data_IF_401888943874
#
_entry.id   IF_401888943874
#
_cell.length_a   1.000
_cell.length_b   1.000
_cell.length_c   1.000
_cell.angle_alpha   90.00
_cell.angle_beta   90.00
_cell.angle_gamma   90.00
#
_symmetry.space_group_name_H-M   'P 1'
#
loop_
_entity.id
_entity.type
_entity.pdbx_description
1 polymer ?
#
# COMPACT_ATOMS: atom_id res chain seq x y z
N UNK A 1 -16.58 5.49 -15.13
CA UNK A 1 -16.55 4.02 -14.37
C UNK A 1 -16.47 3.14 -15.38
N UNK A 2 -15.55 2.58 -14.82
CA UNK A 2 -15.03 1.47 -15.78
C UNK A 2 -13.14 0.72 -15.60
N UNK A 3 -13.14 -0.61 -16.10
CA UNK A 3 -11.48 -0.59 -15.90
C UNK A 3 -10.94 -0.14 -16.91
N UNK A 4 -9.43 0.40 -16.37
CA UNK A 4 -8.28 1.13 -17.46
C UNK A 4 -7.54 -0.29 -16.94
N UNK A 5 -6.45 -0.02 -18.36
CA UNK A 5 -5.09 -1.14 -18.15
C UNK A 5 -4.06 -0.19 -19.08
N UNK A 6 -2.89 -0.37 -18.74
CA UNK A 6 -1.89 0.65 -19.64
C UNK A 6 -0.94 -0.43 -19.67
N UNK A 7 -1.07 -1.25 -20.85
CA UNK A 7 -0.28 -2.41 -21.48
C UNK A 7 1.48 -1.85 -21.39
N UNK A 8 2.02 -2.40 -21.18
CA UNK A 8 3.58 -2.89 -21.11
C UNK A 8 3.81 -1.81 -22.26
N UNK A 9 3.51 -2.05 -23.59
CA UNK A 9 4.14 -1.81 -24.57
C UNK A 9 4.21 -0.36 -24.89
N UNK A 10 3.28 0.14 -23.99
CA UNK A 10 3.15 1.85 -23.99
C UNK A 10 4.41 2.88 -23.08
N UNK A 11 5.43 3.14 -23.46
CA UNK A 11 6.43 3.53 -22.60
C UNK A 11 6.02 5.35 -22.24
N UNK A 12 6.52 5.45 -20.97
CA UNK A 12 6.56 7.01 -20.83
C UNK A 12 4.86 7.82 -20.67
N UNK A 13 4.43 7.20 -19.94
CA UNK A 13 2.80 7.68 -19.46
C UNK A 13 2.98 9.13 -18.71
N UNK A 14 2.31 9.74 -18.92
CA UNK A 14 1.53 10.68 -18.15
C UNK A 14 0.23 10.86 -17.63
N UNK A 15 -0.76 10.52 -16.59
CA UNK A 15 -1.77 10.07 -16.55
C UNK A 15 -2.42 11.15 -15.10
N UNK A 16 -2.57 12.68 -15.90
CA UNK A 16 -2.92 13.85 -14.87
C UNK A 16 -4.76 13.68 -14.72
N UNK A 17 -5.13 13.95 -13.45
CA UNK A 17 -6.37 14.36 -13.28
C UNK A 17 -6.11 15.16 -12.51
N UNK A 18 -7.80 16.53 -12.62
CA UNK A 18 -7.88 17.85 -11.99
C UNK A 18 -7.95 17.44 -10.15
N UNK A 19 -7.95 16.33 -9.48
CA UNK A 19 -7.60 16.61 -7.89
C UNK A 19 -8.35 14.57 -7.50
N UNK A 20 -7.70 14.30 -6.40
CA UNK A 20 -8.23 13.22 -6.22
C UNK A 20 -9.62 13.32 -5.36
N UNK A 21 -10.50 14.38 -5.42
CA UNK A 21 -12.08 14.33 -5.05
C UNK A 21 -12.54 14.49 -6.67
N UNK A 22 -12.09 14.83 -7.62
CA UNK A 22 -12.71 15.19 -8.82
C UNK A 22 -12.90 14.36 -10.20
N UNK A 23 -11.29 13.63 -10.07
CA UNK A 23 -10.96 12.47 -10.96
C UNK A 23 -10.92 11.49 -10.53
N UNK A 24 -12.33 10.20 -10.64
CA UNK A 24 -12.14 9.20 -10.21
C UNK A 24 -12.25 7.95 -11.20
N UNK A 25 -11.57 6.84 -10.97
CA UNK A 25 -11.53 5.75 -11.79
C UNK A 25 -12.37 4.60 -11.11
N UNK A 26 -13.31 4.08 -11.29
CA UNK A 26 -13.84 3.31 -9.96
C UNK A 26 -14.56 2.00 -10.50
N UNK A 27 -14.50 1.13 -10.40
CA UNK A 27 -15.02 -0.44 -10.91
C UNK A 27 -15.25 -1.12 -9.76
N UNK A 28 -15.98 -2.41 -9.27
CA UNK A 28 -15.80 -3.33 -8.39
C UNK A 28 -17.23 -3.86 -8.57
N UNK A 29 -17.10 -4.93 -9.31
CA UNK A 29 -18.44 -5.83 -9.10
C UNK A 29 -18.57 -7.32 -8.48
N UNK A 30 -17.30 -7.97 -8.32
CA UNK A 30 -16.85 -8.91 -8.01
C UNK A 30 -15.43 -9.25 -7.47
N UNK A 31 -15.59 -10.02 -6.55
CA UNK A 31 -14.28 -10.96 -6.04
C UNK A 31 -12.97 -10.56 -6.75
N UNK A 32 -12.19 -10.66 -6.66
CA UNK A 32 -10.24 -10.70 -7.10
C UNK A 32 -10.46 -10.00 -8.76
N UNK A 33 -10.97 -8.71 -8.59
CA UNK A 33 -11.50 -7.69 -9.74
C UNK A 33 -9.71 -6.72 -9.51
N UNK A 34 -9.71 -5.79 -10.62
CA UNK A 34 -8.66 -4.73 -10.82
C UNK A 34 -9.51 -3.63 -11.29
N UNK A 35 -9.13 -2.24 -10.70
CA UNK A 35 -9.94 -1.27 -11.26
C UNK A 35 -8.68 -0.49 -12.37
N UNK A 36 -7.70 -0.67 -11.83
CA UNK A 36 -6.85 0.24 -12.57
C UNK A 36 -5.58 -0.66 -12.94
N UNK A 37 -4.72 -0.72 -14.18
CA UNK A 37 -3.21 -1.52 -14.12
C UNK A 37 -2.80 -0.47 -14.74
N UNK A 38 -0.92 -0.31 -14.20
CA UNK A 38 -0.29 -0.05 -14.81
C UNK A 38 0.92 -0.43 -14.96
N UNK A 39 1.68 -0.98 -16.21
CA UNK A 39 2.59 -1.87 -16.88
C UNK A 39 3.62 -1.24 -17.07
N UNK A 40 3.77 -0.01 -17.79
CA UNK A 40 5.24 0.29 -18.71
C UNK A 40 5.81 0.70 -17.40
N UNK A 41 7.16 0.87 -18.33
CA UNK A 41 7.79 1.68 -17.55
C UNK A 41 7.80 3.55 -17.47
N UNK A 42 8.08 4.11 -16.66
CA UNK A 42 8.71 5.73 -16.64
C UNK A 42 7.00 6.18 -16.82
N UNK A 43 6.56 5.95 -15.69
CA UNK A 43 5.07 6.62 -15.33
C UNK A 43 4.71 7.39 -15.02
N UNK A 44 3.78 8.42 -14.89
CA UNK A 44 3.43 9.19 -13.56
C UNK A 44 2.35 9.31 -13.51
N UNK A 45 1.65 9.25 -12.38
CA UNK A 45 0.62 9.22 -12.22
C UNK A 45 -0.30 10.45 -11.28
N UNK A 46 -0.86 11.38 -11.30
CA UNK A 46 -0.93 12.67 -10.29
C UNK A 46 -2.40 13.28 -10.35
N UNK A 47 -2.82 13.49 -8.76
CA UNK A 47 -4.41 13.48 -9.13
C UNK A 47 -5.86 12.98 -9.14
N UNK A 48 -5.60 11.91 -9.15
CA UNK A 48 -6.40 10.64 -9.50
C UNK A 48 -6.71 9.99 -8.30
N UNK A 49 -8.12 9.72 -8.25
CA UNK A 49 -7.89 8.30 -6.88
C UNK A 49 -8.85 6.92 -7.86
N UNK A 50 -7.92 6.25 -7.54
CA UNK A 50 -8.40 4.61 -8.43
C UNK A 50 -9.08 4.24 -7.08
N UNK A 51 -10.65 3.53 -7.43
CA UNK A 51 -10.76 2.91 -6.12
C UNK A 51 -11.72 1.32 -6.68
N UNK A 52 -11.69 0.30 -5.94
CA UNK A 52 -12.69 -0.85 -5.88
C UNK A 52 -13.48 -0.72 -5.33
N UNK A 53 -14.56 -1.05 -5.94
CA UNK A 53 -16.65 -1.00 -4.92
C UNK A 53 -16.86 -2.21 -4.43
N UNK A 54 -16.07 -3.14 -4.85
CA UNK A 54 -16.50 -4.59 -4.35
C UNK A 54 -16.89 -4.95 -3.34
N UNK A 55 -16.61 -4.20 -1.73
CA UNK A 55 -16.58 -4.56 -0.79
C UNK A 55 -15.97 -4.96 -0.15
N UNK A 56 -16.53 -5.92 1.18
CA UNK A 56 -15.96 -6.34 2.30
C UNK A 56 -15.35 -8.04 1.91
N UNK A 57 -16.15 -8.65 1.02
CA UNK A 57 -16.61 -10.06 1.13
C UNK A 57 -15.00 -10.50 0.31
N UNK A 58 -14.04 -10.08 0.88
CA UNK A 58 -12.54 -10.62 0.07
C UNK A 58 -11.86 -9.50 -0.91
N UNK A 59 -10.70 -10.01 -1.35
CA UNK A 59 -10.00 -9.22 -2.32
C UNK A 59 -10.13 -8.31 -3.56
N UNK A 60 -10.01 -6.98 -3.86
CA UNK A 60 -10.50 -6.33 -4.86
C UNK A 60 -9.40 -5.11 -4.89
N UNK A 61 -8.79 -5.70 -5.75
CA UNK A 61 -7.79 -4.31 -6.71
C UNK A 61 -7.87 -2.78 -6.83
N UNK A 62 -7.68 -1.85 -6.34
CA UNK A 62 -7.98 -0.49 -6.83
C UNK A 62 -6.86 -0.26 -7.58
N UNK A 63 -5.94 -0.45 -7.59
CA UNK A 63 -4.73 -0.42 -8.59
C UNK A 63 -3.65 -1.08 -8.17
N UNK A 64 -3.19 -1.83 -9.33
CA UNK A 64 -1.84 -2.17 -9.77
C UNK A 64 -0.76 -1.87 -10.29
N UNK A 65 0.35 -1.75 -9.52
CA UNK A 65 1.13 -0.94 -10.75
C UNK A 65 2.33 -1.90 -10.32
N UNK A 66 2.77 -1.97 -11.89
CA UNK A 66 4.49 -2.55 -12.01
C UNK A 66 4.72 -1.27 -13.28
N UNK A 67 5.79 -1.77 -13.44
CA UNK A 67 7.02 -1.21 -14.23
C UNK A 67 7.74 -0.43 -13.72
N UNK A 68 9.06 -0.26 -14.25
CA UNK A 68 10.08 0.37 -13.64
C UNK A 68 10.03 2.13 -13.46
N UNK A 69 10.58 2.63 -12.17
CA UNK A 69 10.38 4.28 -12.32
C UNK A 69 9.57 4.89 -12.42
N UNK A 70 8.18 4.45 -11.69
CA UNK A 70 6.59 5.21 -11.44
C UNK A 70 6.71 5.94 -10.70
N UNK A 71 6.46 7.40 -10.96
CA UNK A 71 5.90 7.95 -9.99
C UNK A 71 4.47 8.61 -9.80
N UNK A 72 4.14 8.61 -8.98
CA UNK A 72 2.71 8.86 -8.38
C UNK A 72 2.52 10.08 -7.42
N UNK A 73 1.70 10.97 -7.49
CA UNK A 73 1.55 12.28 -6.72
C UNK A 73 -0.05 12.72 -6.21
N UNK A 74 -0.27 13.21 -5.18
CA UNK A 74 -1.71 13.52 -4.88
C UNK A 74 -2.73 12.78 -5.76
N UNK A 75 -2.27 11.01 -5.80
CA UNK A 75 -3.65 9.85 -5.94
C UNK A 75 -4.12 9.34 -4.85
N UNK A 76 -5.25 9.14 -4.73
CA UNK A 76 -6.02 8.42 -3.84
C UNK A 76 -6.08 6.81 -4.25
N UNK A 77 -5.94 6.12 -3.43
CA UNK A 77 -6.07 4.35 -3.55
C UNK A 77 -7.69 4.02 -2.38
N UNK A 78 -8.77 3.47 -2.78
CA UNK A 78 -9.62 3.27 -2.24
C UNK A 78 -10.23 1.93 -2.24
N UNK A 79 -10.16 0.88 -1.80
CA UNK A 79 -10.68 -0.38 -1.24
C UNK A 79 -10.34 -0.97 -0.17
N UNK A 80 -10.65 -2.01 -0.08
CA UNK A 80 -10.95 -3.02 1.36
C UNK A 80 -9.74 -3.66 1.17
N UNK A 81 -10.11 -5.13 1.59
CA UNK A 81 -9.37 -6.26 0.75
C UNK A 81 -8.13 -6.01 -0.39
N UNK A 82 -6.75 -6.13 -0.89
CA UNK A 82 -6.08 -5.63 -1.25
C UNK A 82 -6.47 -4.54 -2.19
N UNK A 83 -6.48 -3.39 -1.45
CA UNK A 83 -6.55 -2.19 -2.42
C UNK A 83 -5.37 -1.61 -3.40
N UNK A 84 -4.13 -1.44 -2.85
CA UNK A 84 -2.81 -1.34 -3.73
C UNK A 84 -2.31 -2.59 -3.97
N UNK A 85 -2.07 -3.11 -5.31
CA UNK A 85 -1.08 -4.01 -5.46
C UNK A 85 0.02 -3.33 -6.00
N UNK A 86 0.84 -3.32 -4.82
CA UNK A 86 2.47 -2.60 -5.32
C UNK A 86 3.39 -3.35 -6.13
N UNK A 87 2.85 -4.46 -7.06
CA UNK A 87 3.79 -5.41 -7.56
C UNK A 87 4.83 -5.96 -8.03
N UNK A 88 5.35 -4.88 -8.97
CA UNK A 88 7.12 -4.52 -9.05
C UNK A 88 7.51 -3.31 -9.52
N UNK A 89 8.91 -3.24 -9.80
CA UNK A 89 9.20 -2.29 -9.95
C UNK A 89 9.94 -0.95 -8.75
N UNK A 90 10.55 -0.24 -9.28
CA UNK A 90 10.54 1.20 -8.20
C UNK A 90 9.94 2.31 -8.57
N UNK A 91 9.07 2.60 -7.30
CA UNK A 91 8.19 3.56 -6.97
C UNK A 91 8.12 4.36 -6.19
N UNK A 92 7.81 5.56 -6.74
CA UNK A 92 7.70 6.99 -5.86
C UNK A 92 6.60 7.53 -5.62
N UNK A 93 5.75 7.05 -4.09
CA UNK A 93 4.12 7.57 -3.88
C UNK A 93 4.40 9.03 -3.34
N UNK A 94 4.17 10.25 -3.71
CA UNK A 94 4.02 11.70 -2.48
C UNK A 94 2.56 11.86 -2.18
N UNK A 95 2.73 12.29 -1.07
CA UNK A 95 1.11 13.01 -0.53
C UNK A 95 -0.25 12.56 -1.17
N UNK A 96 0.11 10.99 -1.13
CA UNK A 96 -1.14 10.13 -1.65
C UNK A 96 -2.31 9.55 -0.41
N UNK A 97 -3.05 9.37 -0.48
CA UNK A 97 -4.13 8.56 0.63
C UNK A 97 -4.66 7.63 -0.16
N UNK A 98 -4.18 6.42 0.79
CA UNK A 98 -4.29 5.27 0.72
C UNK A 98 -5.42 4.10 1.25
N UNK A 99 -6.61 3.81 1.40
CA UNK A 99 -7.51 3.30 2.37
C UNK A 99 -7.31 1.79 2.59
N UNK A 100 -7.65 0.68 3.48
CA UNK A 100 -8.26 -0.48 3.17
C UNK A 100 -8.06 -0.78 4.39
N UNK A 101 -8.84 -2.51 4.88
CA UNK A 101 -8.90 -3.14 5.60
C UNK A 101 -7.57 -4.11 6.09
N UNK A 102 -7.24 -5.06 5.01
CA UNK A 102 -6.35 -6.38 4.72
C UNK A 102 -5.57 -6.12 3.84
N UNK A 103 -3.85 -6.13 4.08
CA UNK A 103 -3.00 -6.20 3.41
C UNK A 103 -3.30 -5.37 2.44
N UNK A 104 -3.86 -3.62 2.43
CA UNK A 104 -4.28 -3.07 1.65
C UNK A 104 -3.62 -1.98 0.79
N UNK A 105 -1.94 -2.29 0.74
CA UNK A 105 -0.65 -2.47 0.33
C UNK A 105 -0.05 -4.07 0.21
N UNK A 106 0.57 -4.51 -0.70
CA UNK A 106 0.72 -5.34 -0.96
C UNK A 106 1.33 -5.47 -1.94
N UNK A 107 2.46 -6.10 -2.13
CA UNK A 107 3.18 -6.70 -3.43
C UNK A 107 4.84 -6.94 -3.22
N UNK A 108 5.51 -6.58 -4.21
CA UNK A 108 7.20 -6.82 -4.25
C UNK A 108 7.79 -5.76 -4.37
N UNK A 109 7.13 -4.81 -5.08
CA UNK A 109 8.19 -3.53 -5.42
C UNK A 109 9.01 -2.92 -4.45
N UNK A 110 10.10 -1.72 -5.18
CA UNK A 110 11.21 -1.55 -4.04
C UNK A 110 10.38 0.15 -4.54
N UNK A 111 9.18 0.46 -3.21
CA UNK A 111 8.87 1.61 -3.14
C UNK A 111 9.14 2.53 -1.82
N UNK A 112 8.96 3.60 -2.18
CA UNK A 112 8.82 5.19 -0.99
C UNK A 112 7.86 5.64 -1.26
N UNK A 113 7.09 5.78 -0.13
CA UNK A 113 5.82 6.63 0.33
C UNK A 113 6.48 7.45 1.54
N UNK A 114 5.86 8.84 0.23
CA UNK A 114 6.42 10.30 1.54
C UNK A 114 5.24 10.70 1.81
N UNK A 115 4.93 11.43 2.62
CA UNK A 115 3.94 12.13 3.41
C UNK A 115 2.40 11.41 3.04
N UNK A 116 2.38 10.03 2.71
CA UNK A 116 1.30 9.32 2.43
C UNK A 116 0.18 9.45 3.58
N UNK A 117 -0.73 9.41 3.64
CA UNK A 117 -2.09 9.40 4.85
C UNK A 117 -2.38 7.38 4.30
N UNK A 118 -1.74 6.63 5.18
CA UNK A 118 -2.67 5.17 5.22
C UNK A 118 -3.88 5.30 6.38
N UNK A 119 -5.15 5.28 5.94
CA UNK A 119 -6.29 5.25 6.47
C UNK A 119 -6.89 4.03 6.25
N UNK A 120 -7.18 3.64 7.52
CA UNK A 120 -7.52 1.82 8.53
C UNK A 120 -9.24 1.90 8.30
N UNK A 121 -9.65 1.54 7.71
CA UNK A 121 -11.05 0.77 7.82
C UNK A 121 -11.80 -0.11 8.48
N UNK A 122 -10.99 -0.76 9.01
CA UNK A 122 -11.14 -2.29 9.77
C UNK A 122 -12.16 -2.26 10.62
N UNK A 123 -12.82 -3.02 10.43
CA UNK A 123 -14.24 -2.96 11.33
C UNK A 123 -13.67 -3.53 12.65
N UNK A 124 -14.00 -3.11 13.85
CA UNK A 124 -13.71 -3.15 15.43
C UNK A 124 -13.76 -4.38 15.90
N UNK A 125 -14.96 -5.14 15.06
CA UNK A 125 -15.81 -6.44 15.62
C UNK A 125 -15.26 -7.61 15.09
N UNK A 126 -14.37 -7.40 14.32
CA UNK A 126 -13.09 -8.38 13.42
C UNK A 126 -12.12 -8.81 13.97
N UNK A 127 -11.23 -9.29 12.92
CA UNK A 127 -10.11 -9.72 13.58
C UNK A 127 -9.06 -8.41 12.77
N UNK A 128 -7.64 -8.35 13.48
CA UNK A 128 -7.08 -7.04 13.49
C UNK A 128 -6.47 -6.73 11.54
N UNK A 129 -6.81 -5.67 10.81
CA UNK A 129 -6.11 -5.56 9.60
C UNK A 129 -5.14 -5.34 9.42
N UNK A 130 -4.41 -5.47 8.30
CA UNK A 130 -2.94 -4.98 8.03
C UNK A 130 -2.83 -4.13 6.83
N UNK A 131 -1.64 -3.10 7.56
CA UNK A 131 -1.61 -1.65 5.73
C UNK A 131 -0.52 -2.42 5.08
N UNK A 132 0.41 -2.99 6.18
CA UNK A 132 1.26 -3.87 4.43
C UNK A 132 1.18 -5.37 4.53
N UNK A 133 1.01 -6.03 3.16
CA UNK A 133 1.63 -7.23 3.09
C UNK A 133 2.96 -7.51 1.91
N UNK A 134 4.11 -7.75 2.41
CA UNK A 134 5.40 -7.69 1.40
C UNK A 134 5.79 -8.91 1.22
N UNK A 135 6.23 -8.67 -0.51
CA UNK A 135 6.44 -10.62 -0.42
C UNK A 135 7.46 -10.68 -1.06
N UNK A 136 9.12 -9.89 -0.71
CA UNK A 136 10.45 -9.98 -0.57
C UNK A 136 10.91 -11.45 -0.24
N UNK A 137 11.60 -12.51 -1.48
CA UNK A 137 11.54 -13.61 -1.16
C UNK A 137 12.76 -13.98 -0.58
N UNK A 138 14.16 -13.52 -0.53
CA UNK A 138 15.34 -13.63 -0.39
C UNK A 138 15.99 -12.35 0.30
N UNK A 139 16.88 -12.61 1.03
CA UNK A 139 17.26 -11.68 1.63
C UNK A 139 18.39 -10.38 0.68
N UNK A 140 18.68 -11.17 -0.53
CA UNK A 140 19.31 -10.39 -0.96
C UNK A 140 18.54 -9.31 -2.24
N UNK A 141 17.21 -9.40 -2.86
CA UNK A 141 16.23 -9.40 -3.21
C UNK A 141 16.13 -7.58 -3.02
N UNK A 142 15.83 -6.58 -3.44
CA UNK A 142 15.74 -5.22 -3.98
C UNK A 142 14.51 -4.78 -3.20
N UNK A 143 12.89 -5.34 -3.32
CA UNK A 143 11.99 -5.28 -2.84
C UNK A 143 11.95 -4.91 -1.60
N UNK A 144 10.74 -4.00 -1.15
CA UNK A 144 10.24 -3.47 0.22
C UNK A 144 9.69 -2.08 0.02
N UNK A 145 9.00 -1.86 0.92
CA UNK A 145 8.37 -0.61 1.19
C UNK A 145 9.30 0.34 2.63
N UNK A 146 9.31 1.51 2.44
CA UNK A 146 9.85 2.48 3.22
C UNK A 146 8.64 3.76 3.04
N UNK A 147 8.01 3.88 4.32
CA UNK A 147 6.74 4.87 4.29
C UNK A 147 7.73 5.69 5.28
N UNK A 148 7.92 7.44 4.56
CA UNK A 148 8.60 8.68 5.22
C UNK A 148 7.52 9.65 5.36
N UNK A 149 7.67 10.08 6.83
CA UNK A 149 6.98 11.07 7.01
C UNK A 149 4.94 10.82 7.15
N UNK A 150 4.28 10.89 6.87
CA UNK A 150 2.31 11.07 7.28
C UNK A 150 2.11 10.70 8.17
N UNK A 151 1.05 9.56 8.15
CA UNK A 151 -0.06 9.20 9.25
C UNK A 151 -0.36 7.46 8.59
N UNK A 152 -0.28 7.49 9.88
CA UNK A 152 -1.56 5.72 9.72
C UNK A 152 -2.40 6.47 10.93
N UNK A 153 -3.76 6.20 10.22
CA UNK A 153 -5.14 7.13 11.21
C UNK A 153 -6.13 5.52 10.51
N UNK A 154 -7.37 6.70 11.20
CA UNK A 154 -9.01 6.03 10.85
C UNK A 154 -9.40 5.36 11.97
N UNK A 155 -10.02 4.01 11.46
CA UNK A 155 -10.76 3.58 12.76
C UNK A 155 -10.49 2.02 12.80
N UNK A 156 -11.14 1.22 13.79
CA UNK A 156 -10.43 -0.42 13.97
C UNK A 156 -9.25 -0.23 14.33
N UNK A 157 -8.97 -1.60 13.71
CA UNK A 157 -7.34 -2.56 14.61
C UNK A 157 -6.64 -2.74 13.83
N UNK A 158 -5.74 -2.19 13.41
CA UNK A 158 -4.72 -3.08 12.55
C UNK A 158 -3.40 -3.43 12.55
N UNK A 159 -2.92 -4.13 12.20
CA UNK A 159 -1.11 -4.01 12.23
C UNK A 159 -0.69 -3.46 11.13
N UNK A 160 0.63 -2.77 11.16
CA UNK A 160 1.89 -2.11 10.51
C UNK A 160 1.90 -3.49 9.00
N UNK A 161 1.96 -4.53 9.45
CA UNK A 161 1.99 -5.73 7.89
C UNK A 161 2.06 -7.02 8.80
N UNK A 162 2.01 -7.85 7.97
CA UNK A 162 2.00 -9.56 7.81
C UNK A 162 3.21 -9.94 6.38
N UNK A 163 3.83 -11.13 6.76
CA UNK A 163 4.82 -11.66 5.99
C UNK A 163 3.91 -12.01 5.02
N UNK A 164 3.69 -11.92 3.57
CA UNK A 164 3.20 -12.42 2.44
C UNK A 164 4.52 -13.22 2.11
N UNK A 165 5.91 -12.61 2.02
CA UNK A 165 6.80 -13.72 1.60
C UNK A 165 7.97 -14.16 2.80
N UNK A 166 8.54 -15.01 2.60
CA UNK A 166 9.58 -15.17 3.38
C UNK A 166 10.56 -14.54 4.57
N UNK A 167 10.68 -13.12 3.85
CA UNK A 167 11.73 -12.01 3.72
C UNK A 167 10.91 -10.71 3.68
N UNK A 168 9.93 -10.11 4.12
CA UNK A 168 9.41 -8.77 4.01
C UNK A 168 9.98 -7.80 4.91
N UNK A 169 9.73 -7.03 4.30
CA UNK A 169 11.01 -5.66 4.50
C UNK A 169 9.89 -4.40 4.08
N UNK A 170 9.82 -4.12 5.93
CA UNK A 170 8.97 -2.50 5.65
C UNK A 170 9.47 -2.02 7.07
N UNK A 171 9.50 -0.07 6.61
CA UNK A 171 10.34 0.78 7.29
C UNK A 171 9.15 1.63 7.37
N UNK A 172 8.76 2.05 8.35
CA UNK A 172 7.84 3.20 8.90
C UNK A 172 8.81 4.65 9.54
N UNK A 173 8.97 5.53 8.80
CA UNK A 173 10.42 6.35 9.76
C UNK A 173 9.74 7.61 9.77
N UNK A 174 10.00 7.94 11.14
CA UNK A 174 9.09 9.45 11.53
C UNK A 174 7.39 9.46 10.45
N UNK A 175 6.81 8.57 10.54
CA UNK A 175 5.40 8.24 10.21
C UNK A 175 4.41 8.10 11.75
N UNK A 176 3.56 9.19 11.69
CA UNK A 176 2.82 9.01 12.92
C UNK A 176 1.61 8.35 12.95
N UNK A 177 1.63 7.24 14.12
CA UNK A 177 0.68 6.16 14.20
C UNK A 177 -0.04 6.28 15.24
N UNK A 178 -1.54 6.65 14.53
CA UNK A 178 -2.57 6.68 15.50
C UNK A 178 -2.99 5.77 16.30
N UNK A 179 -4.15 5.54 17.65
CA UNK A 179 -4.83 4.58 18.38
C UNK A 179 -5.02 3.18 17.47
N UNK A 180 -5.10 3.58 16.47
CA UNK A 180 -5.66 2.07 15.37
C UNK A 180 -4.71 1.07 14.97
N UNK A 181 -3.33 1.27 15.47
CA UNK A 181 -1.92 0.42 15.01
C UNK A 181 -2.25 -0.55 16.44
N UNK A 182 -2.11 -1.39 16.13
CA UNK A 182 -1.81 -2.74 17.69
C UNK A 182 -0.29 -2.13 17.94
N UNK A 183 -0.03 -2.85 19.65
CA UNK A 183 1.18 -2.41 20.00
C UNK A 183 1.65 -3.92 19.38
N UNK A 184 1.44 -4.87 19.06
CA UNK A 184 2.49 -5.87 18.18
C UNK A 184 2.86 -5.80 16.91
N UNK A 185 2.08 -4.85 16.43
CA UNK A 185 2.53 -4.33 14.36
C UNK A 185 2.71 -4.97 13.79
N UNK A 186 3.08 -6.52 13.89
CA UNK A 186 3.36 -7.29 13.09
C UNK A 186 2.97 -8.62 13.26
N UNK A 187 2.65 -9.28 11.96
CA UNK A 187 2.32 -10.70 11.86
C UNK A 187 3.33 -11.64 11.20
N UNK A 188 4.12 -12.64 11.55
CA UNK A 188 4.40 -13.29 10.66
C UNK A 188 3.87 -14.31 9.43
N UNK A 189 2.78 -14.01 9.75
CA UNK A 189 1.66 -15.45 9.20
C UNK A 189 2.17 -16.66 9.03
N UNK A 190 2.87 -17.13 7.74
CA UNK A 190 3.13 -18.31 8.18
C UNK A 190 4.87 -19.17 7.94
N UNK A 191 5.36 -17.93 8.83
CA UNK A 191 6.80 -17.60 8.69
C UNK A 191 7.19 -17.77 10.14
N UNK A 192 6.02 -17.80 11.21
CA UNK A 192 6.28 -17.98 12.75
C UNK A 192 7.44 -19.18 12.69
N UNK A 193 8.36 -18.84 13.58
CA UNK A 193 9.66 -19.73 13.71
C UNK A 193 10.72 -19.22 13.17
N UNK A 194 10.67 -18.18 11.57
CA UNK A 194 11.61 -17.73 10.60
C UNK A 194 11.44 -16.41 10.92
N UNK A 195 11.29 -15.90 11.79
CA UNK A 195 11.36 -14.44 11.41
C UNK A 195 12.55 -13.58 11.41
N UNK A 196 13.73 -14.62 11.60
CA UNK A 196 14.94 -13.95 11.14
C UNK A 196 15.11 -13.26 10.06
N UNK A 197 14.23 -13.34 8.80
CA UNK A 197 14.47 -12.71 7.41
C UNK A 197 13.35 -10.91 7.53
N UNK A 198 12.65 -11.20 8.80
CA UNK A 198 11.71 -10.30 8.32
C UNK A 198 12.62 -8.71 9.09
N UNK A 199 12.28 -7.52 8.06
CA UNK A 199 12.94 -6.47 8.73
C UNK A 199 11.89 -5.36 8.52
N UNK A 200 11.69 -5.46 9.59
CA UNK A 200 10.53 -4.22 10.41
C UNK A 200 11.85 -2.75 11.06
N UNK A 201 11.24 -1.89 10.79
CA UNK A 201 11.90 -0.55 11.99
C UNK A 201 10.90 0.20 11.65
N UNK A 202 10.24 0.84 12.93
CA UNK A 202 10.03 1.86 13.67
C UNK A 202 10.92 2.61 14.07
N UNK A 203 11.81 3.66 13.55
CA UNK A 203 13.05 4.49 13.89
C UNK A 203 12.13 5.80 15.15
N UNK A 204 12.04 5.61 16.07
CA UNK A 204 11.69 6.47 17.39
C UNK A 204 10.93 7.79 16.47
N UNK A 205 10.13 8.75 17.72
CA UNK A 205 9.77 10.06 16.80
C UNK A 205 11.04 10.81 17.77
N UNK A 206 11.60 11.54 16.40
CA UNK A 206 12.12 12.49 17.00
C UNK A 206 11.12 13.31 17.92
N UNK A 207 11.41 13.79 19.33
CA UNK A 207 10.62 14.34 20.30
C UNK A 207 10.70 14.06 21.77
N UNK A 208 10.40 12.32 21.85
CA UNK A 208 11.02 12.02 23.10
C UNK A 208 12.46 11.79 23.70
N UNK A 209 13.53 12.18 24.66
CA UNK A 209 14.56 12.39 24.77
C UNK A 209 14.26 10.73 25.67
N UNK A 210 15.13 9.78 25.08
CA UNK A 210 14.99 8.76 26.28
C UNK A 210 15.42 9.07 27.82
N UNK A 211 14.23 8.96 28.39
CA UNK A 211 14.92 8.25 29.83
C UNK A 211 14.33 7.01 30.50
#
# INVERSE_FOLDING_TARGET
RGRVNIPYDKPCIILEGSSMSNTIISYGDKQATTTFVSAPPNVILSGITFENTFGHSGPAVAAKINGDKTAIFKCGFLGYQDTLFDASGRHYYKNCYIQGEIDFIFGFAQSFYENCVMNATQDSSLYPGYITAQSRKLPTDQGGFVFRRGFVTGFGKVNLGRAWGPYPRVIFWGTDLSSVVLSEGWDAWMYKGQETGVQYSRPCPMGEEAK
#
